data_IF_937226626387
#
_entry.id   IF_937226626387
#
_cell.length_a   1.000
_cell.length_b   1.000
_cell.length_c   1.000
_cell.angle_alpha   90.00
_cell.angle_beta   90.00
_cell.angle_gamma   90.00
#
_symmetry.space_group_name_H-M   'P 1'
#
loop_
_entity.id
_entity.type
_entity.pdbx_description
1 polymer ?
#
# COMPACT_ATOMS: atom_id res chain seq x y z
N UNK A 1 5.59 -6.41 -19.02
CA UNK A 1 6.89 -6.09 -18.11
C UNK A 1 6.46 -6.15 -16.68
N UNK A 2 7.34 -6.05 -16.10
CA UNK A 2 6.80 -5.69 -14.31
C UNK A 2 6.79 -4.17 -14.03
N UNK A 3 6.10 -3.44 -13.17
CA UNK A 3 6.60 -1.67 -12.93
C UNK A 3 7.22 -2.05 -11.31
N UNK A 4 7.69 -0.86 -10.86
CA UNK A 4 8.35 -1.05 -9.33
C UNK A 4 7.68 0.11 -8.57
N UNK A 5 7.57 -0.13 -7.77
CA UNK A 5 6.63 1.09 -6.87
C UNK A 5 7.83 1.04 -5.45
N UNK A 6 8.84 2.25 -5.18
CA UNK A 6 9.22 2.12 -3.98
C UNK A 6 8.80 3.01 -3.04
N UNK A 7 8.37 2.57 -1.87
CA UNK A 7 7.74 3.68 -0.70
C UNK A 7 8.83 3.92 0.41
N UNK A 8 8.66 4.97 1.37
CA UNK A 8 9.25 5.08 2.39
C UNK A 8 8.79 4.55 3.55
N UNK A 9 8.81 3.79 4.04
CA UNK A 9 7.89 3.07 5.19
C UNK A 9 8.42 4.05 6.81
N UNK A 10 7.92 5.24 6.61
CA UNK A 10 7.87 5.66 7.64
C UNK A 10 7.29 5.73 8.99
N UNK A 11 7.99 5.17 9.97
CA UNK A 11 7.65 5.16 11.11
C UNK A 11 7.50 3.56 11.59
N UNK A 12 7.59 2.61 10.88
CA UNK A 12 7.54 1.50 10.65
C UNK A 12 7.87 0.46 11.82
N UNK A 13 9.15 1.21 12.84
CA UNK A 13 9.54 0.36 13.76
C UNK A 13 8.90 0.89 15.14
N UNK A 14 8.42 2.43 14.74
CA UNK A 14 7.74 2.59 16.00
C UNK A 14 6.41 2.43 16.19
N UNK A 15 5.54 1.58 14.94
CA UNK A 15 4.54 0.96 15.67
C UNK A 15 4.55 -0.31 15.71
N UNK A 16 5.44 -1.20 15.20
CA UNK A 16 6.47 -2.21 15.81
C UNK A 16 6.75 -2.98 17.57
N UNK A 17 7.20 -1.44 17.86
CA UNK A 17 7.59 -1.09 19.18
C UNK A 17 5.98 -1.26 20.68
N UNK A 18 4.89 -0.31 19.95
CA UNK A 18 4.12 -0.27 20.39
C UNK A 18 3.35 -1.74 19.88
N UNK A 19 2.75 -2.48 19.36
CA UNK A 19 2.99 -3.85 19.18
C UNK A 19 3.71 -4.66 20.35
N UNK A 20 4.72 -4.32 20.09
CA UNK A 20 5.40 -5.26 21.35
C UNK A 20 5.16 -4.77 23.29
N UNK A 21 5.38 -3.58 23.27
CA UNK A 21 4.83 -3.42 24.09
C UNK A 21 3.31 -3.91 25.12
N UNK A 22 2.25 -3.47 23.99
CA UNK A 22 1.10 -4.56 24.08
C UNK A 22 1.31 -5.92 24.55
N UNK A 23 2.12 -6.23 24.56
CA UNK A 23 2.29 -7.89 25.13
C UNK A 23 1.67 -8.18 26.81
N UNK A 24 1.68 -7.69 27.73
CA UNK A 24 0.75 -7.48 29.11
C UNK A 24 -0.57 -8.04 28.80
N UNK A 25 -1.45 -8.38 28.22
CA UNK A 25 -2.47 -9.41 28.32
C UNK A 25 -3.11 -8.28 28.15
N UNK A 26 -3.91 -8.66 26.46
CA UNK A 26 -5.20 -8.83 26.06
C UNK A 26 -5.43 -8.46 24.80
N UNK A 27 -6.50 -9.61 24.22
CA UNK A 27 -7.35 -9.44 22.74
C UNK A 27 -6.57 -8.56 21.67
N UNK A 28 -5.11 -9.26 21.36
CA UNK A 28 -4.64 -7.56 20.55
C UNK A 28 -4.78 -7.80 19.27
N UNK A 29 -4.82 -8.85 18.58
CA UNK A 29 -4.73 -9.45 17.09
C UNK A 29 -6.18 -8.79 16.90
N UNK A 30 -7.33 -8.06 17.49
CA UNK A 30 -8.42 -7.24 17.04
C UNK A 30 -7.59 -6.20 16.69
N UNK A 31 -6.82 -5.33 17.06
CA UNK A 31 -6.16 -4.06 16.78
C UNK A 31 -4.99 -4.44 15.80
N UNK A 32 -4.32 -5.00 15.39
CA UNK A 32 -3.51 -4.64 14.43
C UNK A 32 -3.21 -2.83 14.03
N UNK A 33 -2.33 -2.55 14.62
CA UNK A 33 -2.20 -0.81 13.76
C UNK A 33 -2.36 -0.94 12.34
N UNK A 34 -3.19 -0.20 11.44
CA UNK A 34 -3.54 -0.44 9.98
C UNK A 34 -1.68 -0.13 9.61
N UNK A 35 -1.25 -0.69 8.95
CA UNK A 35 0.34 -0.16 8.28
C UNK A 35 0.15 0.93 7.77
N UNK A 36 0.69 2.29 7.79
CA UNK A 36 0.67 3.61 7.12
C UNK A 36 1.10 3.66 5.83
N UNK A 37 1.38 2.34 5.15
CA UNK A 37 1.27 1.80 3.67
C UNK A 37 0.92 1.08 3.40
N UNK A 38 0.89 0.45 2.10
CA UNK A 38 0.27 -0.25 1.21
C UNK A 38 0.05 -0.29 -0.11
N UNK A 39 0.43 -1.18 -0.68
CA UNK A 39 -0.38 -1.36 -2.81
C UNK A 39 -0.99 -2.38 -2.63
N UNK A 40 -2.60 -2.51 -3.15
CA UNK A 40 -3.73 -2.90 -3.40
C UNK A 40 -3.82 -2.98 -5.28
N UNK A 41 -3.60 -4.02 -5.52
CA UNK A 41 -4.48 -4.45 -7.08
C UNK A 41 -5.89 -4.43 -7.21
N UNK A 42 -6.26 -3.69 -7.67
CA UNK A 42 -7.85 -3.65 -7.95
C UNK A 42 -8.72 -4.99 -8.96
N UNK A 43 -9.40 -5.63 -8.44
CA UNK A 43 -9.63 -6.66 -9.35
C UNK A 43 -11.45 -6.18 -9.89
N UNK A 44 -11.53 -5.98 -9.28
CA UNK A 44 -13.12 -5.35 -9.32
C UNK A 44 -14.31 -4.33 -8.42
N UNK A 45 -15.37 -4.51 -8.56
CA UNK A 45 -16.25 -3.71 -7.40
C UNK A 45 -17.16 -4.06 -6.51
N UNK A 46 -17.04 -4.06 -5.24
CA UNK A 46 -17.55 -4.72 -4.39
C UNK A 46 -19.35 -3.89 -4.10
N UNK A 47 -20.44 -4.90 -4.25
CA UNK A 47 -21.62 -3.88 -4.56
C UNK A 47 -22.02 -4.26 -2.54
N UNK A 48 -21.58 -4.79 -2.07
CA UNK A 48 -21.77 -5.12 -0.75
C UNK A 48 -21.27 -3.66 0.24
N UNK A 49 -20.21 -2.94 -0.33
CA UNK A 49 -19.00 -2.01 1.02
C UNK A 49 -19.08 -1.13 -0.35
N UNK A 50 -19.63 -0.67 -0.97
CA UNK A 50 -19.98 0.68 -2.08
C UNK A 50 -18.76 0.75 -2.07
N UNK A 51 -17.32 0.02 -2.77
CA UNK A 51 -15.87 0.26 -3.14
C UNK A 51 -15.23 -0.79 -4.03
N UNK A 52 -14.50 -0.75 -3.93
CA UNK A 52 -13.30 -1.58 -4.52
C UNK A 52 -12.79 -2.71 -4.07
N UNK A 53 -12.87 -4.09 -4.83
CA UNK A 53 -12.37 -5.16 -4.66
C UNK A 53 -10.87 -5.11 -4.54
N UNK A 54 -9.82 -5.71 -3.55
CA UNK A 54 -8.47 -5.03 -3.40
C UNK A 54 -7.74 -6.50 -3.40
N UNK A 55 -6.68 -7.08 -3.29
CA UNK A 55 -5.89 -7.80 -3.29
C UNK A 55 -4.50 -7.10 -2.94
N UNK A 56 -4.29 -7.50 -1.64
CA UNK A 56 -2.78 -6.44 -1.21
C UNK A 56 -1.44 -6.95 -1.63
N UNK A 57 -0.66 -6.49 -2.50
CA UNK A 57 0.23 -6.50 -3.21
C UNK A 57 1.55 -6.54 -2.01
N UNK A 58 2.09 -8.00 -2.08
CA UNK A 58 3.35 -7.90 -0.69
C UNK A 58 4.84 -7.23 -1.33
N UNK A 59 5.50 -6.24 -0.48
CA UNK A 59 6.12 -5.52 -0.83
C UNK A 59 7.47 -6.05 0.06
N UNK A 60 8.97 -6.17 -0.93
CA UNK A 60 9.91 -6.40 -0.37
C UNK A 60 10.89 -5.17 0.41
N UNK A 61 11.25 -5.58 1.44
CA UNK A 61 11.42 -4.32 2.29
C UNK A 61 13.07 -4.20 2.42
N UNK A 62 13.38 -3.29 2.16
CA UNK A 62 14.81 -3.01 2.34
C UNK A 62 15.15 -2.41 3.27
N UNK A 63 16.22 -2.59 4.22
CA UNK A 63 16.55 -1.62 5.31
C UNK A 63 18.10 -1.22 5.43
N UNK A 64 18.70 -1.13 4.01
CA UNK A 64 19.84 -1.10 3.81
C UNK A 64 20.09 0.56 4.32
N UNK A 65 19.18 1.17 3.89
CA UNK A 65 19.61 3.26 4.86
C UNK A 65 18.39 3.39 5.60
N UNK A 66 18.28 2.07 6.60
CA UNK A 66 17.83 2.52 7.55
C UNK A 66 18.53 3.07 8.56
N UNK A 67 17.95 4.01 9.80
CA UNK A 67 18.60 4.75 10.91
C UNK A 67 18.65 3.35 12.30
N UNK A 68 19.25 4.11 12.63
CA UNK A 68 19.34 2.75 13.94
C UNK A 68 18.18 2.87 14.69
N UNK A 69 17.26 3.55 14.51
CA UNK A 69 15.77 3.05 15.17
C UNK A 69 15.07 2.71 14.24
N UNK A 70 14.81 2.78 12.93
CA UNK A 70 14.13 1.95 12.00
C UNK A 70 12.80 2.82 11.65
N UNK A 71 13.21 4.21 12.43
CA UNK A 71 12.21 5.04 12.02
C UNK A 71 11.69 5.82 10.23
N UNK A 72 13.53 5.80 9.76
CA UNK A 72 13.20 6.08 8.40
C UNK A 72 14.00 5.19 7.77
N UNK A 73 14.51 5.46 5.95
CA UNK A 73 14.78 4.80 5.70
C UNK A 73 14.86 3.59 5.26
N UNK A 74 13.68 2.60 5.77
CA UNK A 74 12.93 1.49 5.13
C UNK A 74 12.69 1.78 4.40
N UNK A 75 12.71 1.15 3.22
CA UNK A 75 12.19 1.45 1.81
C UNK A 75 11.06 -0.46 1.60
N UNK A 76 10.04 0.22 1.20
CA UNK A 76 9.47 -1.08 0.75
C UNK A 76 9.12 -1.16 -0.86
N UNK A 77 9.51 -1.72 -1.54
CA UNK A 77 9.30 -2.37 -3.16
C UNK A 77 8.60 -2.87 -3.55
N UNK A 78 7.27 -2.77 -4.40
CA UNK A 78 6.34 -3.52 -4.65
C UNK A 78 6.65 -4.03 -6.29
N UNK A 79 6.73 -4.83 -6.32
CA UNK A 79 6.55 -5.08 -7.66
C UNK A 79 5.28 -6.03 -8.21
N UNK A 80 4.76 -4.92 -9.90
CA UNK A 80 3.31 -4.63 -9.87
C UNK A 80 3.47 -5.60 -11.59
N UNK A 81 2.23 -6.41 -11.65
CA UNK A 81 2.08 -6.81 -13.00
C UNK A 81 1.05 -6.11 -13.83
N UNK A 82 0.86 -5.75 -14.97
CA UNK A 82 -0.19 -4.81 -15.29
C UNK A 82 -1.72 -5.01 -14.72
N UNK A 83 -2.24 -3.83 -15.13
CA UNK A 83 -3.95 -4.02 -13.99
C UNK A 83 -3.71 -2.48 -13.09
N UNK A 84 -5.00 -2.42 -12.81
CA UNK A 84 -5.50 -0.88 -12.03
C UNK A 84 -4.75 -1.49 -10.29
N UNK A 85 -4.42 -0.51 -9.18
CA UNK A 85 -3.86 -0.25 -8.34
C UNK A 85 -4.26 1.00 -7.37
N UNK A 86 -4.79 0.57 -6.16
CA UNK A 86 -4.52 1.62 -5.19
C UNK A 86 -3.21 1.92 -4.48
N UNK A 87 -2.67 2.82 -4.23
CA UNK A 87 -1.61 2.86 -3.57
C UNK A 87 -1.94 3.81 -2.48
N UNK A 88 -1.81 3.34 -1.02
CA UNK A 88 -1.19 4.57 0.37
C UNK A 88 0.16 4.30 0.74
N UNK A 89 0.44 5.85 0.72
CA UNK A 89 1.78 6.16 0.94
C UNK A 89 2.20 7.40 2.22
N UNK A 90 2.64 6.94 3.30
CA UNK A 90 2.98 8.43 4.17
C UNK A 90 4.25 9.12 3.72
N UNK A 91 3.92 10.44 3.09
CA UNK A 91 4.85 11.40 2.44
C UNK A 91 5.57 12.10 3.69
N UNK A 92 4.85 11.92 4.82
CA UNK A 92 5.49 12.44 5.99
C UNK A 92 5.07 12.30 7.25
N UNK A 93 5.41 12.37 8.45
CA UNK A 93 4.98 12.29 9.74
C UNK A 93 3.24 12.46 10.23
N UNK A 94 3.17 13.67 9.16
CA UNK A 94 1.44 13.84 9.44
C UNK A 94 0.99 13.56 8.38
N UNK A 95 1.20 13.46 7.36
CA UNK A 95 0.69 13.43 5.42
C UNK A 95 0.63 12.03 4.89
N UNK A 96 -0.52 11.75 4.73
CA UNK A 96 -0.77 10.25 4.13
C UNK A 96 -1.33 10.92 2.52
N UNK A 97 -0.53 10.30 1.59
CA UNK A 97 -1.00 10.33 0.17
C UNK A 97 -1.86 9.23 0.16
N UNK A 98 -3.06 9.37 -1.00
CA UNK A 98 -3.45 7.86 -1.49
C UNK A 98 -3.98 8.35 -2.65
N UNK A 99 -3.29 7.31 -4.05
CA UNK A 99 -3.86 7.38 -5.52
C UNK A 99 -4.33 6.06 -5.76
N UNK A 100 -4.69 6.38 -7.34
CA UNK A 100 -5.11 5.06 -8.02
C UNK A 100 -3.98 5.19 -9.36
N UNK A 101 -3.62 3.95 -9.18
CA UNK A 101 -3.07 3.96 -10.88
C UNK A 101 -3.54 2.64 -11.80
N UNK A 102 -2.81 2.61 -13.24
CA UNK A 102 -2.67 1.99 -13.83
C UNK A 102 -0.91 1.18 -14.30
N UNK A 103 -1.11 0.38 -14.14
CA UNK A 103 0.16 -0.54 -14.88
C UNK A 103 0.16 -1.01 -16.61
N UNK A 104 0.51 -0.55 -16.96
CA UNK A 104 0.44 -0.66 -18.78
C UNK A 104 0.90 -1.75 -18.88
N UNK A 105 1.33 -2.62 -20.06
CA UNK A 105 1.75 -3.98 -20.34
C UNK A 105 3.62 -3.93 -20.87
N UNK A 106 3.95 -2.22 -20.87
CA UNK A 106 5.19 -1.69 -21.07
C UNK A 106 5.47 -2.08 -19.85
N UNK A 107 4.73 -1.61 -18.83
CA UNK A 107 5.68 -1.61 -17.27
C UNK A 107 5.47 0.08 -17.09
N UNK A 108 4.35 1.04 -17.87
CA UNK A 108 4.58 2.24 -17.35
C UNK A 108 3.33 2.41 -15.97
N UNK A 109 3.58 3.32 -15.47
CA UNK A 109 2.79 3.72 -14.24
C UNK A 109 1.72 4.98 -14.76
N UNK A 110 0.37 4.98 -14.34
CA UNK A 110 -0.42 6.42 -15.44
C UNK A 110 -1.58 6.34 -14.12
N UNK A 111 -0.84 7.39 -13.27
CA UNK A 111 -1.86 7.91 -12.53
C UNK A 111 -3.12 8.54 -12.63
N UNK A 112 -4.24 7.63 -12.20
CA UNK A 112 -5.82 8.10 -12.28
C UNK A 112 -6.02 7.98 -11.61
N UNK A 113 -7.67 9.21 -11.60
CA UNK A 113 -8.89 9.88 -10.79
C UNK A 113 -9.62 8.13 -10.02
N UNK A 114 -10.90 8.61 -9.28
CA UNK A 114 -11.47 7.46 -9.32
C UNK A 114 -12.56 6.93 -11.04
N UNK A 115 -12.82 8.15 -10.76
CA UNK A 115 -13.88 7.89 -11.91
C UNK A 115 -13.65 6.92 -12.97
N UNK A 116 -12.01 7.57 -13.14
CA UNK A 116 -11.35 6.68 -14.50
C UNK A 116 -11.19 5.33 -14.28
N UNK A 117 -10.90 4.97 -12.64
CA UNK A 117 -10.61 3.74 -12.70
C UNK A 117 -12.13 2.66 -12.72
N UNK A 118 -13.04 3.24 -12.35
CA UNK A 118 -14.41 2.76 -12.47
C UNK A 118 -14.68 2.13 -14.18
N UNK A 119 -14.50 3.09 -15.18
CA UNK A 119 -14.59 3.55 -16.44
C UNK A 119 -14.19 1.85 -16.91
N UNK A 120 -12.08 1.67 -16.33
CA UNK A 120 -11.80 1.02 -16.62
C UNK A 120 -12.31 -0.57 -16.23
N UNK A 121 -12.90 -0.56 -15.45
CA UNK A 121 -13.61 -2.08 -14.12
C UNK A 121 -14.68 -2.18 -15.11
N UNK A 122 -15.73 -1.05 -15.86
CA UNK A 122 -17.05 -1.53 -16.69
C UNK A 122 -16.89 -2.18 -18.28
N UNK A 123 -15.34 -1.02 -18.76
CA UNK A 123 -15.32 -1.75 -20.18
C UNK A 123 -14.33 -2.95 -20.81
N UNK A 124 -14.32 -4.08 -19.15
CA UNK A 124 -14.07 -5.32 -19.22
C UNK A 124 -15.36 -6.43 -18.84
N UNK A 125 -16.30 -5.61 -19.03
CA UNK A 125 -17.48 -6.77 -19.11
C UNK A 125 -17.86 -6.94 -20.60
#
# INVERSE_FOLDING_TARGET
MKACIKIEAIGENIFQSIDRYRCFGTMADIFSVPKSYWVAKITGYCSEFDGFKREFVHGNRDYAKANGNGSRGIYVTYFLNPGLYEVKQKTSWKNTERYFCMVTEEGEIIKMDKPDIEKCLLKKC
#
